data_IF_416514667994
#
_entry.id   IF_416514667994
#
_cell.length_a   1.000
_cell.length_b   1.000
_cell.length_c   1.000
_cell.angle_alpha   90.00
_cell.angle_beta   90.00
_cell.angle_gamma   90.00
#
_symmetry.space_group_name_H-M   'P 1'
#
loop_
_entity.id
_entity.type
_entity.pdbx_description
1 polymer ?
#
# COMPACT_ATOMS: atom_id res chain seq x y z
N UNK A 1 -30.77 10.16 21.10
CA UNK A 1 -29.43 9.81 20.27
C UNK A 1 -28.97 10.94 19.36
N UNK A 2 -27.96 11.19 19.91
CA UNK A 2 -27.54 12.49 19.77
C UNK A 2 -26.64 12.60 18.42
N UNK A 3 -26.90 13.46 17.62
CA UNK A 3 -26.20 13.21 15.61
C UNK A 3 -24.86 13.52 16.33
N UNK A 4 -23.90 12.61 16.18
CA UNK A 4 -22.05 12.99 16.01
C UNK A 4 -22.02 14.57 14.94
N UNK A 5 -21.59 15.54 16.23
CA UNK A 5 -21.76 16.64 15.66
C UNK A 5 -20.42 16.75 14.54
N UNK A 6 -20.35 17.80 13.65
CA UNK A 6 -19.49 18.02 12.31
C UNK A 6 -18.35 17.96 12.45
N UNK A 7 -17.53 18.38 13.76
CA UNK A 7 -16.13 18.30 14.27
C UNK A 7 -15.87 16.99 14.45
N UNK A 8 -16.79 16.38 15.28
CA UNK A 8 -16.10 15.42 15.40
C UNK A 8 -16.32 14.02 14.63
N UNK A 9 -16.43 14.62 13.40
CA UNK A 9 -15.94 13.66 12.18
C UNK A 9 -15.09 14.27 11.27
N UNK A 10 -14.40 15.86 11.31
CA UNK A 10 -13.53 16.01 10.99
C UNK A 10 -12.42 15.56 11.40
N UNK A 11 -12.29 15.53 13.42
CA UNK A 11 -11.50 15.01 13.77
C UNK A 11 -10.96 13.57 13.70
N UNK A 12 -11.36 12.52 12.90
CA UNK A 12 -11.09 11.29 12.90
C UNK A 12 -9.76 11.12 11.68
N UNK A 13 -8.88 11.53 12.17
CA UNK A 13 -7.58 12.15 10.60
C UNK A 13 -7.32 11.12 9.70
N UNK A 14 -8.53 10.63 9.38
CA UNK A 14 -7.97 9.77 8.62
C UNK A 14 -9.46 8.74 8.30
N UNK A 15 -10.38 9.33 8.37
CA UNK A 15 -11.77 8.56 8.44
C UNK A 15 -11.75 8.10 6.63
N UNK A 16 -10.87 6.68 6.11
CA UNK A 16 -11.11 6.32 4.80
C UNK A 16 -12.11 6.16 4.27
N UNK A 17 -13.38 5.78 5.29
CA UNK A 17 -14.67 5.34 4.61
C UNK A 17 -15.19 7.14 3.66
N UNK A 18 -14.90 7.99 4.62
CA UNK A 18 -15.60 9.30 4.19
C UNK A 18 -14.57 9.82 3.04
N UNK A 19 -13.23 9.24 3.03
CA UNK A 19 -12.39 9.66 1.78
C UNK A 19 -12.78 8.72 0.78
N UNK A 20 -13.15 7.22 1.11
CA UNK A 20 -13.99 6.80 -0.31
C UNK A 20 -15.06 7.31 -0.73
N UNK A 21 -15.76 7.74 -0.08
CA UNK A 21 -17.03 7.87 -0.08
C UNK A 21 -17.29 9.52 -1.17
N UNK A 22 -15.79 10.18 -0.79
CA UNK A 22 -15.20 11.66 -1.62
C UNK A 22 -14.87 11.45 -2.72
N UNK A 23 -13.94 10.68 -2.44
CA UNK A 23 -12.99 10.43 -4.21
C UNK A 23 -13.86 9.30 -4.94
N UNK A 24 -14.59 9.89 -5.74
CA UNK A 24 -15.05 9.27 -6.49
C UNK A 24 -14.35 7.72 -7.61
N UNK A 25 -13.01 8.68 -7.80
CA UNK A 25 -11.82 7.73 -8.21
C UNK A 25 -10.39 8.43 -7.59
N UNK A 26 -9.71 7.46 -7.40
CA UNK A 26 -8.46 7.76 -6.87
C UNK A 26 -7.32 7.61 -7.83
N UNK A 27 -6.11 8.95 -8.29
CA UNK A 27 -5.21 8.52 -9.08
C UNK A 27 -4.28 7.62 -8.08
N UNK A 28 -3.02 7.09 -9.39
CA UNK A 28 -2.63 5.98 -8.09
C UNK A 28 -0.74 7.07 -7.61
N UNK A 29 -0.90 7.79 -8.31
CA UNK A 29 -0.29 9.48 -7.76
C UNK A 29 -0.58 9.66 -5.96
N UNK A 30 -2.13 9.68 -6.04
CA UNK A 30 -2.78 9.74 -5.07
C UNK A 30 -2.75 8.94 -4.13
N UNK A 31 -2.97 7.83 -4.14
CA UNK A 31 -2.94 6.64 -3.75
C UNK A 31 -1.63 6.11 -3.08
N UNK A 32 -0.39 6.49 -4.16
CA UNK A 32 0.95 6.79 -2.98
C UNK A 32 1.12 7.45 -2.06
N UNK A 33 0.95 8.95 -1.99
CA UNK A 33 0.76 9.49 -1.68
C UNK A 33 -0.23 9.12 -0.26
N UNK A 34 -0.75 8.62 -0.23
CA UNK A 34 -1.89 7.85 0.89
C UNK A 34 -0.50 7.20 1.54
N UNK A 35 -0.72 5.99 1.38
CA UNK A 35 0.26 4.61 1.47
C UNK A 35 1.79 5.30 1.98
N UNK A 36 1.98 6.35 1.50
CA UNK A 36 3.24 6.90 2.64
C UNK A 36 2.84 8.35 3.93
N UNK A 37 1.28 7.66 4.49
CA UNK A 37 1.13 8.30 5.73
C UNK A 37 0.96 6.93 6.74
N UNK A 38 1.54 7.54 7.79
CA UNK A 38 1.51 6.22 9.40
C UNK A 38 0.00 5.36 9.48
N UNK A 39 -0.49 5.08 7.77
CA UNK A 39 -1.31 4.01 8.14
C UNK A 39 -0.90 2.79 8.32
N UNK A 40 -1.27 1.57 9.29
CA UNK A 40 -1.43 -0.09 9.57
C UNK A 40 -1.15 -0.87 8.69
N UNK A 41 -0.56 -1.77 8.08
CA UNK A 41 -0.91 -2.61 7.26
C UNK A 41 -1.89 -3.18 6.27
N UNK A 42 -2.70 -3.92 7.07
CA UNK A 42 -4.00 -3.74 6.92
C UNK A 42 -4.84 -2.83 6.26
N UNK A 43 -4.84 -1.50 6.80
CA UNK A 43 -5.72 -0.79 6.16
C UNK A 43 -4.89 0.23 4.77
N UNK A 44 -3.46 0.12 4.87
CA UNK A 44 -2.96 0.15 3.73
C UNK A 44 -3.31 -0.56 2.45
N UNK A 45 -3.26 -2.11 2.93
CA UNK A 45 -3.47 -3.50 2.04
C UNK A 45 -5.29 -2.91 1.25
N UNK A 46 -6.16 -2.63 2.08
CA UNK A 46 -7.54 -2.34 1.68
C UNK A 46 -7.78 -0.85 0.52
N UNK A 47 -6.60 0.04 0.58
CA UNK A 47 -6.90 1.13 -0.24
C UNK A 47 -6.20 1.08 -1.36
N UNK A 48 -4.87 0.03 -1.12
CA UNK A 48 -4.45 -0.69 -2.49
C UNK A 48 -5.56 -1.26 -3.20
N UNK A 49 -6.26 -2.38 -2.44
CA UNK A 49 -7.31 -3.13 -3.09
C UNK A 49 -8.87 -2.32 -3.80
N UNK A 50 -9.03 -1.62 -2.74
CA UNK A 50 -10.34 -0.85 -3.64
C UNK A 50 -10.05 0.72 -5.03
N UNK A 51 -8.46 0.97 -4.51
CA UNK A 51 -8.00 1.49 -5.80
C UNK A 51 -7.94 0.42 -6.88
N UNK A 52 -7.14 -0.52 -6.59
CA UNK A 52 -7.49 -1.11 -8.10
C UNK A 52 -9.05 -2.00 -8.61
N UNK A 53 -9.65 -1.96 -7.69
CA UNK A 53 -11.14 -2.26 -7.57
C UNK A 53 -11.75 -1.09 -9.06
N UNK A 54 -10.98 -0.09 -9.42
CA UNK A 54 -11.61 1.00 -9.77
C UNK A 54 -11.67 0.90 -11.20
N UNK A 55 -12.78 1.70 -12.32
CA UNK A 55 -12.88 0.94 -13.64
C UNK A 55 -11.63 2.04 -14.37
N UNK A 56 -10.72 1.16 -14.97
CA UNK A 56 -9.59 1.91 -15.80
C UNK A 56 -8.52 2.06 -15.02
N UNK A 57 -8.44 2.00 -13.54
CA UNK A 57 -7.30 2.26 -12.47
C UNK A 57 -6.42 1.27 -12.86
N UNK A 58 -5.07 1.30 -13.00
CA UNK A 58 -3.83 0.64 -12.65
C UNK A 58 -2.89 0.89 -11.88
N UNK A 59 -2.51 -0.35 -10.97
CA UNK A 59 -1.09 -0.42 -10.29
C UNK A 59 0.02 0.66 -11.17
N UNK A 60 0.63 1.51 -10.38
CA UNK A 60 2.08 2.11 -10.84
C UNK A 60 3.53 1.05 -9.93
N UNK A 61 4.49 1.50 -10.61
CA UNK A 61 5.74 0.88 -9.80
C UNK A 61 5.87 1.70 -8.78
N UNK A 62 5.29 2.95 -8.13
CA UNK A 62 5.90 3.72 -7.11
C UNK A 62 5.17 3.02 -5.72
N UNK A 63 3.36 2.87 -6.19
CA UNK A 63 2.19 2.22 -5.51
C UNK A 63 2.65 0.66 -4.84
N UNK A 64 3.49 0.29 -5.96
CA UNK A 64 3.87 -1.04 -5.64
C UNK A 64 5.04 -1.26 -4.37
N UNK A 65 5.95 -0.26 -4.73
CA UNK A 65 7.47 0.06 -4.09
C UNK A 65 6.85 0.96 -2.44
N UNK A 66 5.73 1.42 -2.49
CA UNK A 66 5.73 2.62 -0.94
C UNK A 66 4.75 1.06 -0.59
N UNK A 67 3.84 0.41 -0.83
CA UNK A 67 3.30 -0.92 -0.32
C UNK A 67 4.49 -1.78 0.50
N UNK A 68 4.86 -2.57 -0.46
CA UNK A 68 6.42 -3.52 -0.17
C UNK A 68 7.09 -2.69 1.01
N UNK A 69 7.33 -1.86 0.71
CA UNK A 69 8.13 -0.94 1.85
C UNK A 69 7.67 -1.11 3.30
N UNK A 70 6.51 -0.39 3.52
CA UNK A 70 5.44 -0.35 4.28
C UNK A 70 5.34 -2.02 5.18
N UNK A 71 5.06 -2.78 3.87
CA UNK A 71 5.09 -4.71 4.35
C UNK A 71 6.28 -5.09 4.98
N UNK A 72 7.42 -4.85 4.03
CA UNK A 72 8.45 -4.73 4.59
C UNK A 72 9.47 -4.87 5.95
N UNK A 73 8.53 -3.62 6.26
CA UNK A 73 8.56 -2.80 8.01
C UNK A 73 8.32 -4.26 9.00
N UNK A 74 7.31 -5.11 9.28
CA UNK A 74 6.57 -5.93 9.71
C UNK A 74 6.79 -7.18 9.45
N UNK A 75 8.35 -7.46 8.18
CA UNK A 75 8.44 -8.44 7.63
C UNK A 75 7.95 -9.67 7.34
N UNK A 76 6.22 -9.23 6.94
CA UNK A 76 5.60 -10.02 5.95
C UNK A 76 6.26 -10.15 4.33
N UNK A 77 7.01 -10.85 4.45
CA UNK A 77 7.59 -11.30 3.39
C UNK A 77 6.34 -12.25 2.12
N UNK A 78 5.83 -13.13 2.85
CA UNK A 78 4.75 -13.49 1.91
C UNK A 78 4.08 -13.20 1.45
N UNK A 79 3.09 -11.63 2.01
CA UNK A 79 2.35 -10.76 1.68
C UNK A 79 3.71 -10.00 0.51
N UNK A 80 4.59 -9.92 0.54
CA UNK A 80 5.57 -9.17 -0.20
C UNK A 80 5.34 -10.01 -1.28
N UNK A 81 5.91 -11.45 -1.64
CA UNK A 81 6.14 -12.49 -2.96
C UNK A 81 4.29 -12.11 -3.40
N UNK A 82 3.46 -12.04 -2.70
CA UNK A 82 2.28 -11.98 -3.53
C UNK A 82 1.87 -10.80 -3.86
N UNK A 83 2.45 -9.66 -3.55
CA UNK A 83 2.54 -8.35 -4.77
C UNK A 83 2.98 -8.36 -5.51
N UNK A 84 4.34 -8.52 -6.02
CA UNK A 84 5.55 -9.21 -6.68
C UNK A 84 4.47 -9.67 -8.08
N UNK A 85 4.10 -11.03 -7.41
CA UNK A 85 3.61 -11.70 -8.69
C UNK A 85 1.93 -10.81 -9.29
N UNK A 86 1.53 -10.12 -8.62
CA UNK A 86 0.18 -8.91 -8.77
C UNK A 86 0.83 -8.26 -9.81
N UNK A 87 2.28 -7.82 -9.43
CA UNK A 87 3.04 -6.35 -10.37
C UNK A 87 3.07 -7.21 -11.66
N UNK A 88 3.52 -8.86 -11.93
CA UNK A 88 4.18 -8.84 -12.40
C UNK A 88 2.69 -9.46 -13.76
N UNK A 89 1.96 -9.98 -12.95
CA UNK A 89 0.43 -10.11 -14.17
C UNK A 89 -0.14 -8.83 -14.14
N UNK A 90 0.02 -7.53 -14.13
CA UNK A 90 -0.23 -6.05 -14.33
C UNK A 90 0.37 -5.87 -14.90
N UNK A 91 1.91 -6.22 -15.84
CA UNK A 91 2.33 -5.76 -16.57
C UNK A 91 3.59 -4.74 -15.91
N UNK A 92 3.14 -4.55 -14.61
CA UNK A 92 4.20 -3.07 -14.34
C UNK A 92 5.80 -3.51 -13.73
N UNK A 93 6.43 -3.13 -14.45
CA UNK A 93 8.15 -3.16 -14.87
C UNK A 93 8.65 -2.99 -13.92
N UNK A 94 9.32 -4.18 -13.43
CA UNK A 94 10.42 -4.25 -12.08
C UNK A 94 11.36 -3.07 -12.43
N UNK A 95 11.48 -2.81 -11.28
CA UNK A 95 13.38 -1.70 -10.90
C UNK A 95 14.06 -2.25 -9.97
N UNK A 96 15.60 -2.47 -10.37
CA UNK A 96 16.31 -2.70 -9.40
C UNK A 96 16.38 -2.58 -7.91
N UNK A 97 15.66 -1.10 -7.50
CA UNK A 97 15.58 -0.80 -6.26
C UNK A 97 14.48 -1.74 -5.36
N UNK A 98 13.20 -2.03 -5.76
CA UNK A 98 12.29 -2.78 -5.11
C UNK A 98 12.88 -4.00 -4.57
N UNK A 99 13.93 -5.03 -5.67
CA UNK A 99 14.91 -5.86 -4.80
C UNK A 99 15.96 -5.73 -4.28
N UNK A 100 16.46 -4.58 -4.00
CA UNK A 100 17.18 -3.96 -3.24
C UNK A 100 16.90 -3.52 -1.86
N UNK A 101 15.99 -2.89 -2.06
CA UNK A 101 14.65 -2.25 -0.41
C UNK A 101 13.74 -4.05 0.14
N UNK A 102 13.87 -4.68 -0.92
CA UNK A 102 13.34 -6.22 -0.06
C UNK A 102 14.85 -7.10 0.57
N UNK A 103 16.04 -6.98 0.16
CA UNK A 103 17.21 -7.48 0.44
C UNK A 103 17.53 -6.72 1.66
N UNK A 104 17.39 -5.44 1.89
CA UNK A 104 17.47 -4.77 2.74
C UNK A 104 16.82 -5.04 4.22
N UNK A 105 15.32 -5.33 3.46
CA UNK A 105 14.21 -5.94 4.82
C UNK A 105 14.35 -7.21 5.38
N UNK A 106 15.21 -8.04 4.41
CA UNK A 106 15.60 -9.31 4.98
C UNK A 106 16.76 -9.30 6.17
N UNK A 107 17.21 -8.39 5.52
CA UNK A 107 18.95 -8.51 5.95
C UNK A 107 18.40 -7.97 7.62
N UNK A 108 17.20 -6.69 7.72
CA UNK A 108 17.02 -6.28 9.17
C UNK A 108 16.55 -7.00 10.03
N UNK A 109 15.91 -8.32 9.53
CA UNK A 109 14.76 -9.14 9.97
C UNK A 109 15.59 -10.38 10.62
N UNK A 110 17.19 -10.36 10.40
CA UNK A 110 18.28 -11.25 10.29
C UNK A 110 18.33 -12.83 9.55
N UNK A 111 17.83 -12.48 8.13
CA UNK A 111 17.30 -13.81 7.24
C UNK A 111 18.18 -13.32 6.22
N UNK A 112 18.93 -12.69 5.82
CA UNK A 112 19.49 -12.21 4.86
C UNK A 112 19.74 -13.12 3.68
N UNK A 113 19.82 -14.83 4.06
CA UNK A 113 20.14 -16.02 3.21
C UNK A 113 18.95 -16.30 2.52
N UNK A 114 17.80 -15.60 3.01
CA UNK A 114 16.38 -15.80 2.50
C UNK A 114 16.41 -14.80 1.49
N UNK A 115 16.57 -13.94 1.03
CA UNK A 115 16.30 -12.85 0.50
C UNK A 115 16.27 -13.38 -1.36
N UNK A 116 17.54 -14.06 -1.47
CA UNK A 116 17.50 -15.07 -2.97
C UNK A 116 16.63 -15.78 -3.54
N UNK A 117 15.65 -16.67 -2.52
CA UNK A 117 14.68 -17.76 -2.93
C UNK A 117 13.98 -17.32 -4.02
#
# INVERSE_FOLDING_TARGET
MESETEWERLLKPFDLEELRRSFISITPFQLNKLLQLPLDVPTSMELFQWAGSQKGYRHTFDVYYTLVDKIGTVNDFKTIDRLLLQMKKEGVSFQESIFIMIMRHYGKAGLPGQSTR
#
